data_IF_508927469614
#
_entry.id   IF_508927469614
#
_cell.length_a   1.000
_cell.length_b   1.000
_cell.length_c   1.000
_cell.angle_alpha   90.00
_cell.angle_beta   90.00
_cell.angle_gamma   90.00
#
_symmetry.space_group_name_H-M   'P 1'
#
loop_
_entity.id
_entity.type
_entity.pdbx_description
1 polymer ?
#
# COMPACT_ATOMS: atom_id res chain seq x y z
N UNK A 1 -3.59 -30.96 13.71
CA UNK A 1 -4.76 -29.22 14.12
C UNK A 1 -4.12 -28.38 13.45
N UNK A 2 -4.06 -27.67 11.74
CA UNK A 2 -3.23 -27.05 11.59
C UNK A 2 -4.13 -25.14 12.26
N UNK A 3 -3.55 -24.78 12.93
CA UNK A 3 -3.78 -23.65 13.22
C UNK A 3 -3.60 -22.42 12.29
N UNK A 4 -4.73 -22.48 11.44
CA UNK A 4 -4.59 -21.57 10.21
C UNK A 4 -5.27 -20.06 11.05
N UNK A 5 -3.85 -19.02 11.57
CA UNK A 5 -4.06 -18.01 12.16
C UNK A 5 -4.19 -16.96 10.73
N UNK A 6 -5.51 -17.40 10.05
CA UNK A 6 -5.94 -16.35 9.64
C UNK A 6 -5.96 -14.54 10.45
N UNK A 7 -5.20 -14.20 10.76
CA UNK A 7 -5.68 -12.68 11.02
C UNK A 7 -6.76 -12.22 10.05
N UNK A 8 -8.29 -12.56 10.69
CA UNK A 8 -9.40 -12.08 10.43
C UNK A 8 -9.20 -10.48 10.89
N UNK A 9 -9.13 -9.55 9.73
CA UNK A 9 -9.16 -7.99 9.94
C UNK A 9 -10.76 -7.90 10.17
N UNK A 10 -10.49 -7.25 11.01
CA UNK A 10 -12.26 -6.79 11.59
C UNK A 10 -12.96 -6.62 10.15
N UNK A 11 -14.09 -6.22 10.27
CA UNK A 11 -15.02 -6.39 9.06
C UNK A 11 -14.67 -4.64 8.58
N UNK A 12 -15.11 -3.94 10.10
CA UNK A 12 -14.78 -2.58 9.97
C UNK A 12 -13.84 -2.06 9.33
N UNK A 13 -12.32 -2.48 9.80
CA UNK A 13 -11.09 -2.10 9.24
C UNK A 13 -10.56 -2.77 7.84
N UNK A 14 -11.33 -3.87 6.93
CA UNK A 14 -10.92 -3.95 5.82
C UNK A 14 -11.93 -3.51 4.85
N UNK A 15 -13.39 -3.06 5.03
CA UNK A 15 -14.17 -1.66 4.94
C UNK A 15 -13.40 -1.19 4.54
N UNK A 16 -12.64 0.54 5.43
CA UNK A 16 -11.85 0.66 5.17
C UNK A 16 -10.52 0.79 4.39
N UNK A 17 -10.43 -0.05 4.44
CA UNK A 17 -8.52 0.19 4.09
C UNK A 17 -9.25 -0.18 2.60
N UNK A 18 -10.09 -1.06 2.15
CA UNK A 18 -10.90 -0.81 0.52
C UNK A 18 -11.63 -0.05 -0.11
N UNK A 19 -12.05 1.03 0.56
CA UNK A 19 -12.43 2.12 0.45
C UNK A 19 -11.57 3.12 -0.27
N UNK A 20 -10.72 3.24 0.85
CA UNK A 20 -9.57 4.29 0.47
C UNK A 20 -8.61 3.40 -0.54
N UNK A 21 -8.32 2.31 -0.54
CA UNK A 21 -7.77 1.54 -1.77
C UNK A 21 -8.31 1.93 -3.28
N UNK A 22 -9.65 1.91 -3.49
CA UNK A 22 -10.83 2.34 -4.46
C UNK A 22 -10.27 3.91 -4.39
N UNK A 23 -10.19 4.57 -3.66
CA UNK A 23 -10.10 5.86 -3.88
C UNK A 23 -8.66 6.23 -4.40
N UNK A 24 -9.17 7.60 -5.37
CA UNK A 24 -7.80 7.98 -5.81
C UNK A 24 -7.25 8.99 -5.12
N UNK A 25 -7.56 9.48 -4.52
CA UNK A 25 -7.85 10.89 -3.60
C UNK A 25 -7.95 10.38 -2.14
N UNK A 26 -6.98 11.50 -1.58
CA UNK A 26 -7.57 11.12 0.02
C UNK A 26 -9.16 11.54 0.54
N UNK A 27 -9.68 10.71 1.11
CA UNK A 27 -11.25 10.60 1.43
C UNK A 27 -11.34 11.08 2.84
N UNK A 28 -12.45 11.39 3.26
CA UNK A 28 -13.05 11.58 4.59
C UNK A 28 -13.76 10.28 5.06
N UNK A 29 -13.04 9.99 6.38
CA UNK A 29 -13.92 8.87 6.80
C UNK A 29 -14.12 9.09 8.24
N UNK A 30 -15.32 8.63 8.97
CA UNK A 30 -15.80 8.97 10.03
C UNK A 30 -15.04 7.85 11.51
N UNK A 31 -14.49 8.81 12.66
CA UNK A 31 -13.40 8.59 13.70
C UNK A 31 -13.96 7.56 13.99
N UNK A 32 -13.88 6.66 14.39
CA UNK A 32 -13.81 4.81 14.34
C UNK A 32 -12.44 4.67 15.02
N UNK A 33 -12.52 3.41 15.89
CA UNK A 33 -11.42 2.70 16.60
C UNK A 33 -10.76 1.94 15.63
N UNK A 34 -11.44 1.17 14.44
CA UNK A 34 -10.73 1.00 13.67
C UNK A 34 -10.47 1.54 12.65
N UNK A 35 -10.25 3.04 12.66
CA UNK A 35 -9.60 3.75 11.57
C UNK A 35 -8.80 4.31 12.78
N UNK A 36 -8.52 4.75 14.16
CA UNK A 36 -7.00 4.77 14.77
C UNK A 36 -6.35 3.86 14.90
N UNK A 37 -7.13 2.55 15.46
CA UNK A 37 -6.16 1.24 15.06
C UNK A 37 -5.07 1.08 13.98
N UNK A 38 -5.83 1.94 12.69
CA UNK A 38 -5.30 1.76 11.27
C UNK A 38 -4.06 2.56 11.03
N UNK A 39 -4.24 3.62 11.89
CA UNK A 39 -3.38 4.88 11.79
C UNK A 39 -2.54 4.40 12.42
N UNK A 40 -2.45 4.03 14.08
CA UNK A 40 -1.78 3.44 14.78
C UNK A 40 -0.40 2.57 14.07
N UNK A 41 -1.31 1.33 13.56
CA UNK A 41 -0.07 0.68 12.47
C UNK A 41 0.27 1.32 11.50
N UNK A 42 0.22 2.52 11.54
CA UNK A 42 0.88 3.09 9.93
C UNK A 42 0.32 2.25 8.55
N UNK A 43 -0.80 1.51 8.37
CA UNK A 43 -1.76 1.15 7.12
C UNK A 43 -2.57 2.75 6.52
N UNK A 44 -2.50 3.40 7.44
CA UNK A 44 -3.31 4.69 6.62
C UNK A 44 -2.91 6.07 7.60
N UNK A 45 -2.23 6.73 6.32
CA UNK A 45 -2.23 8.16 7.20
C UNK A 45 -3.10 8.98 6.99
N UNK A 46 -3.38 10.34 7.88
CA UNK A 46 -3.83 11.19 7.48
C UNK A 46 -3.01 12.41 6.36
N UNK A 47 -3.85 12.86 5.49
CA UNK A 47 -3.55 13.95 4.87
C UNK A 47 -3.84 15.15 4.99
N UNK A 48 -3.13 16.31 5.59
CA UNK A 48 -3.18 17.78 5.43
C UNK A 48 -3.59 18.41 4.09
N UNK A 49 -5.22 18.27 4.27
CA UNK A 49 -5.61 19.32 2.54
C UNK A 49 -4.63 20.64 2.38
N UNK A 50 -3.46 20.89 1.33
CA UNK A 50 -3.31 21.85 1.22
C UNK A 50 -3.60 22.99 0.71
N UNK A 51 -4.66 23.30 1.33
CA UNK A 51 -5.69 24.47 0.89
C UNK A 51 -5.73 25.43 1.95
N UNK A 52 -5.15 25.25 2.97
CA UNK A 52 -4.97 26.50 3.98
C UNK A 52 -4.26 27.53 3.77
N UNK A 53 -4.95 28.48 2.95
CA UNK A 53 -4.91 30.16 2.54
C UNK A 53 -6.22 29.88 1.92
N UNK A 54 -7.33 30.78 2.69
CA UNK A 54 -8.02 31.40 2.43
C UNK A 54 -9.15 31.32 3.64
N UNK A 55 -8.71 32.46 4.06
CA UNK A 55 -9.27 32.86 6.14
C UNK A 55 -10.99 32.89 6.12
N UNK A 56 -11.56 32.54 5.15
CA UNK A 56 -13.09 33.16 4.56
C UNK A 56 -13.68 31.93 4.78
N UNK A 57 -13.16 30.52 4.86
CA UNK A 57 -14.38 29.56 5.07
C UNK A 57 -14.57 29.22 6.55
N UNK A 58 -15.14 29.47 6.98
CA UNK A 58 -16.20 28.88 8.39
C UNK A 58 -17.11 27.85 7.89
N UNK A 59 -16.35 26.62 7.36
CA UNK A 59 -16.91 24.80 7.97
C UNK A 59 -16.56 23.74 7.47
N UNK A 60 -16.05 23.55 8.47
CA UNK A 60 -15.77 21.70 7.85
C UNK A 60 -14.66 20.90 7.60
N UNK A 61 -13.43 21.11 7.78
CA UNK A 61 -12.50 20.29 6.74
C UNK A 61 -12.67 19.05 8.13
N UNK A 62 -12.92 18.10 7.68
CA UNK A 62 -13.10 16.89 7.72
C UNK A 62 -11.72 16.78 6.89
N UNK A 63 -11.20 15.48 8.49
CA UNK A 63 -9.82 14.84 8.20
C UNK A 63 -9.78 13.99 7.04
N UNK A 64 -8.84 14.27 6.17
CA UNK A 64 -8.90 13.02 4.79
C UNK A 64 -7.59 12.08 5.73
N UNK A 65 -8.13 10.88 4.65
CA UNK A 65 -7.03 9.95 4.68
C UNK A 65 -6.57 8.80 3.92
N UNK A 66 -5.69 8.72 3.21
CA UNK A 66 -5.16 7.84 2.85
C UNK A 66 -4.64 6.74 2.76
N UNK A 67 -4.45 5.45 2.25
CA UNK A 67 -3.90 4.14 2.04
C UNK A 67 -2.23 4.60 2.10
N UNK A 68 -1.10 3.91 2.81
CA UNK A 68 -0.09 4.14 3.29
C UNK A 68 0.60 2.75 1.96
N UNK A 69 1.68 2.93 1.80
CA UNK A 69 2.44 1.50 0.99
C UNK A 69 2.24 0.39 1.60
N UNK A 70 2.65 0.86 2.97
CA UNK A 70 2.22 -0.84 4.33
C UNK A 70 0.84 -1.03 3.79
N UNK A 71 -0.16 -0.20 4.16
CA UNK A 71 -1.35 -0.77 3.91
C UNK A 71 -2.00 -1.48 2.87
N UNK A 72 -1.45 -0.78 1.63
CA UNK A 72 -1.90 -1.43 0.25
C UNK A 72 -1.08 -2.67 0.48
N UNK A 73 0.44 -3.30 0.69
CA UNK A 73 0.59 -4.48 0.73
C UNK A 73 -0.22 -5.47 1.82
N UNK A 74 -0.61 -4.71 2.64
CA UNK A 74 -1.28 -5.91 3.63
C UNK A 74 -2.50 -5.58 2.83
N UNK A 75 -3.81 -4.73 3.08
CA UNK A 75 -4.97 -5.45 2.42
C UNK A 75 -4.45 -6.27 1.07
N UNK A 76 -3.41 -6.52 0.45
CA UNK A 76 -3.56 -7.05 -0.58
C UNK A 76 -3.05 -9.00 -0.44
N UNK A 77 -2.22 -8.87 0.59
CA UNK A 77 -1.97 -10.17 1.05
C UNK A 77 -2.75 -10.97 1.94
N UNK A 78 -3.94 -10.13 2.07
CA UNK A 78 -5.13 -10.63 2.64
C UNK A 78 -6.84 -10.61 1.83
N UNK A 79 -6.02 -10.29 0.77
CA UNK A 79 -6.85 -10.23 -0.66
C UNK A 79 -6.66 -11.61 -1.67
N UNK A 80 -5.85 -11.91 -1.79
CA UNK A 80 -5.26 -13.05 -2.01
C UNK A 80 -3.75 -13.12 -1.51
N UNK A 81 -3.49 -14.38 -0.47
CA UNK A 81 -1.86 -14.41 -0.34
C UNK A 81 -1.09 -15.00 -1.52
N UNK A 82 -1.68 -15.29 -2.49
CA UNK A 82 -1.04 -16.34 -3.87
C UNK A 82 -1.07 -15.36 -4.87
N UNK A 83 -1.76 -14.48 -5.00
CA UNK A 83 -1.66 -13.20 -6.03
C UNK A 83 -0.58 -12.66 -5.68
N UNK A 84 -0.36 -12.24 -4.21
CA UNK A 84 0.71 -11.10 -3.60
C UNK A 84 2.20 -11.78 -3.96
N UNK A 85 2.00 -13.00 -3.42
CA UNK A 85 2.97 -13.96 -3.87
C UNK A 85 3.83 -14.05 -5.08
N UNK A 86 3.03 -14.65 -5.99
CA UNK A 86 3.26 -14.12 -7.23
C UNK A 86 3.89 -13.11 -8.11
N UNK A 87 3.10 -11.97 -7.62
CA UNK A 87 3.72 -10.30 -8.26
C UNK A 87 5.09 -9.95 -7.35
N UNK A 88 5.42 -10.67 -5.59
CA UNK A 88 7.23 -10.61 -5.42
C UNK A 88 7.40 -11.36 -6.36
N UNK A 89 7.80 -12.49 -6.74
CA UNK A 89 8.10 -13.46 -7.42
C UNK A 89 8.61 -12.89 -8.77
N UNK A 90 7.65 -11.92 -9.37
CA UNK A 90 7.67 -11.73 -10.51
C UNK A 90 8.71 -10.30 -10.82
N UNK A 91 8.64 -9.64 -9.95
CA UNK A 91 9.48 -8.38 -9.54
C UNK A 91 11.63 -8.64 -9.42
N UNK A 92 11.36 -9.83 -8.62
CA UNK A 92 12.46 -10.63 -8.44
C UNK A 92 13.49 -11.26 -10.03
N UNK A 93 12.63 -11.85 -10.39
CA UNK A 93 12.67 -12.49 -11.57
C UNK A 93 13.56 -11.44 -12.90
N UNK A 94 12.73 -10.45 -12.97
CA UNK A 94 12.52 -9.11 -13.65
C UNK A 94 14.11 -8.67 -13.38
N UNK A 95 14.52 -8.42 -12.05
CA UNK A 95 16.13 -7.66 -12.07
C UNK A 95 16.81 -8.95 -12.07
N UNK A 96 16.81 -10.16 -11.79
CA UNK A 96 17.82 -11.69 -12.10
C UNK A 96 17.99 -11.37 -13.80
N UNK A 97 17.32 -11.26 -14.25
CA UNK A 97 17.38 -11.18 -15.83
C UNK A 97 18.16 -9.88 -16.28
N UNK A 98 17.94 -8.67 -15.37
CA UNK A 98 18.17 -7.90 -16.34
C UNK A 98 20.47 -7.45 -15.65
N UNK A 99 20.36 -8.43 -14.28
CA UNK A 99 21.45 -8.47 -13.77
C UNK A 99 22.24 -9.51 -15.17
N UNK A 100 21.37 -10.20 -15.42
CA UNK A 100 22.07 -11.70 -16.17
C UNK A 100 22.58 -11.04 -17.87
N UNK A 101 21.71 -10.31 -18.45
CA UNK A 101 21.86 -9.10 -19.06
C UNK A 101 23.19 -8.47 -19.79
N UNK A 102 23.15 -7.50 -18.39
CA UNK A 102 24.43 -6.78 -18.05
C UNK A 102 25.97 -7.54 -18.10
N UNK A 103 25.55 -8.35 -17.29
CA UNK A 103 26.74 -9.64 -17.35
C UNK A 103 27.42 -10.24 -18.57
N UNK A 104 26.26 -10.58 -19.43
CA UNK A 104 26.49 -11.00 -20.94
C UNK A 104 27.27 -10.06 -21.53
N UNK A 105 26.58 -8.99 -22.07
CA UNK A 105 27.14 -8.08 -22.77
C UNK A 105 28.53 -7.34 -21.73
N UNK A 106 28.40 -7.14 -20.48
CA UNK A 106 29.98 -7.01 -20.20
C UNK A 106 31.28 -7.91 -20.72
N UNK A 107 30.75 -8.89 -20.63
CA UNK A 107 31.59 -10.13 -21.24
C UNK A 107 32.34 -10.56 -22.81
N UNK A 108 31.23 -10.40 -23.20
CA UNK A 108 31.16 -9.65 -25.04
C UNK A 108 31.99 -8.92 -24.95
N UNK A 109 32.25 -7.73 -24.28
CA UNK A 109 33.29 -6.26 -24.51
C UNK A 109 34.69 -6.70 -24.46
N UNK A 110 34.47 -8.01 -23.40
CA UNK A 110 36.08 -8.11 -22.76
C UNK A 110 36.30 -8.94 -23.98
N UNK A 111 36.22 -9.90 -24.92
CA UNK A 111 36.43 -10.66 -25.93
C UNK A 111 36.87 -10.19 -27.18
N UNK A 112 36.51 -8.11 -27.53
CA UNK A 112 37.24 -8.05 -28.29
C UNK A 112 38.14 -6.58 -28.08
N UNK A 113 38.63 -6.72 -26.61
CA UNK A 113 39.26 -5.78 -26.59
C UNK A 113 40.53 -6.23 -26.32
#
# INVERSE_FOLDING_TARGET
>A
MIDNYYMNVDESKYKILMDLYRSTKPMAIDKSEALSFLIEERYVKKVRNHGDYDESYTNGHEDQYTLTNQGKKFLLTQLDPQAYARKKVQKSYLLSCFAIGISIIALIRSLFL
#
